data_IF_273753860078
#
_entry.id   IF_273753860078
#
_cell.length_a   1.000
_cell.length_b   1.000
_cell.length_c   1.000
_cell.angle_alpha   90.00
_cell.angle_beta   90.00
_cell.angle_gamma   90.00
#
_symmetry.space_group_name_H-M   'P 1'
#
loop_
_entity.id
_entity.type
_entity.pdbx_description
1 polymer ?
#
# COMPACT_ATOMS: atom_id res chain seq x y z
N UNK A 1 28.25 0.70 0.42
CA UNK A 1 28.25 1.40 -0.67
C UNK A 1 27.36 1.01 -1.14
N UNK A 2 25.99 1.84 -1.25
CA UNK A 2 24.71 1.42 -2.61
C UNK A 2 25.21 1.58 -3.54
N UNK A 3 25.29 0.59 -4.96
CA UNK A 3 25.33 1.39 -6.10
C UNK A 3 24.06 1.86 -6.15
N UNK A 4 24.61 2.65 -7.62
CA UNK A 4 23.89 3.31 -8.06
C UNK A 4 22.06 2.47 -8.73
N UNK A 5 22.43 1.27 -9.48
CA UNK A 5 21.56 0.45 -9.91
C UNK A 5 20.73 -0.01 -8.73
N UNK A 6 21.10 -0.09 -7.48
CA UNK A 6 20.61 -0.83 -6.09
C UNK A 6 19.55 0.47 -5.82
N UNK A 7 20.02 2.03 -6.25
CA UNK A 7 18.84 2.69 -5.80
C UNK A 7 17.87 3.36 -6.39
N UNK A 8 18.38 2.69 -7.57
CA UNK A 8 16.95 2.91 -9.07
C UNK A 8 16.19 1.79 -8.89
N UNK A 9 16.45 0.40 -8.23
CA UNK A 9 15.93 -0.60 -8.54
C UNK A 9 14.62 -0.20 -6.94
N UNK A 10 15.41 0.37 -5.35
CA UNK A 10 14.51 0.40 -4.63
C UNK A 10 13.93 1.48 -5.09
N UNK A 11 13.85 2.37 -5.42
CA UNK A 11 12.81 3.73 -5.76
C UNK A 11 11.84 3.05 -6.77
N UNK A 12 11.97 2.20 -7.89
CA UNK A 12 10.88 1.48 -8.60
C UNK A 12 9.83 0.49 -7.79
N UNK A 13 10.51 -0.10 -6.73
CA UNK A 13 9.91 -1.07 -5.70
C UNK A 13 8.98 -0.02 -5.40
N UNK A 14 9.37 1.06 -4.52
CA UNK A 14 8.76 1.75 -3.46
C UNK A 14 7.48 2.28 -4.58
N UNK A 15 7.79 3.08 -5.62
CA UNK A 15 6.71 3.29 -6.24
C UNK A 15 5.70 2.17 -6.95
N UNK A 16 5.80 1.26 -7.43
CA UNK A 16 5.15 0.04 -7.41
C UNK A 16 4.36 -0.05 -6.13
N UNK A 17 4.50 -0.12 -4.67
CA UNK A 17 4.59 -0.99 -4.08
C UNK A 17 3.37 0.35 -3.28
N UNK A 18 3.72 1.78 -2.96
CA UNK A 18 2.85 3.07 -3.12
C UNK A 18 1.28 2.59 -4.10
N UNK A 19 1.44 2.59 -5.12
CA UNK A 19 0.69 2.66 -6.58
C UNK A 19 -0.29 1.09 -6.39
N UNK A 20 0.10 0.03 -5.96
CA UNK A 20 -0.35 -1.37 -5.32
C UNK A 20 -1.06 -0.81 -4.29
N UNK A 21 -1.10 -0.59 -3.30
CA UNK A 21 -1.70 0.07 -2.16
C UNK A 21 -2.97 0.43 -2.64
N UNK A 22 -2.25 1.74 -3.04
CA UNK A 22 -3.31 2.71 -3.30
C UNK A 22 -5.08 2.04 -4.31
N UNK A 23 -4.20 1.31 -5.16
CA UNK A 23 -5.35 0.17 -6.08
C UNK A 23 -6.02 -0.48 -4.84
N UNK A 24 -5.47 -1.23 -4.42
CA UNK A 24 -6.26 -2.31 -3.56
C UNK A 24 -7.19 -1.76 -2.84
N UNK A 25 -6.29 -0.52 -1.58
CA UNK A 25 -7.60 0.23 -0.97
C UNK A 25 -9.13 0.94 -1.72
N UNK A 26 -8.10 1.35 -2.84
CA UNK A 26 -9.89 2.16 -3.55
C UNK A 26 -10.57 0.74 -4.04
N UNK A 27 -10.14 -0.48 -4.58
CA UNK A 27 -11.09 -1.54 -5.02
C UNK A 27 -11.39 -2.36 -3.26
N UNK A 28 -11.34 -1.90 -2.49
CA UNK A 28 -12.00 -2.56 -1.61
C UNK A 28 -12.79 -1.51 -0.80
N UNK A 29 -12.72 -0.40 -1.05
CA UNK A 29 -13.94 0.48 -0.83
C UNK A 29 -15.08 0.24 -1.29
N UNK A 30 -14.85 -0.13 -2.91
CA UNK A 30 -16.30 -0.35 -3.65
C UNK A 30 -17.24 -1.37 -2.86
N UNK A 31 -16.63 -2.45 -2.00
CA UNK A 31 -17.05 -3.26 -1.65
C UNK A 31 -17.54 -2.99 -0.17
N UNK A 32 -16.69 -1.80 0.76
CA UNK A 32 -17.19 -1.58 2.27
C UNK A 32 -16.59 -0.28 2.32
N UNK A 33 -17.54 0.26 2.77
CA UNK A 33 -16.89 2.11 3.41
C UNK A 33 -16.48 1.81 5.00
N UNK A 34 -16.11 0.53 5.62
CA UNK A 34 -15.67 0.04 6.57
C UNK A 34 -13.94 0.11 6.86
N UNK A 35 -13.60 1.25 6.97
CA UNK A 35 -11.85 1.16 7.50
C UNK A 35 -11.01 0.22 7.65
N UNK A 36 -11.20 -0.49 8.99
CA UNK A 36 -10.98 -1.70 9.61
C UNK A 36 -10.83 -2.40 8.61
N UNK A 37 -12.06 -2.86 8.40
CA UNK A 37 -12.03 -3.94 7.39
C UNK A 37 -11.38 -4.08 5.82
N UNK A 38 -11.22 -2.46 5.46
CA UNK A 38 -10.22 -2.40 4.73
C UNK A 38 -8.85 -2.39 4.88
N UNK A 39 -8.37 -1.95 6.25
CA UNK A 39 -6.95 -1.97 6.88
C UNK A 39 -7.02 -3.76 6.95
N UNK A 40 -7.68 -4.69 7.60
CA UNK A 40 -7.76 -5.98 7.75
C UNK A 40 -7.33 -7.07 6.65
N UNK A 41 -7.84 -6.57 5.78
CA UNK A 41 -7.67 -6.88 4.87
C UNK A 41 -6.39 -6.72 3.74
N UNK A 42 -5.86 -5.67 3.52
CA UNK A 42 -4.82 -5.28 3.42
C UNK A 42 -3.61 -5.73 3.77
N UNK A 43 -3.51 -5.77 5.18
CA UNK A 43 -2.32 -6.06 5.86
C UNK A 43 -2.29 -7.73 5.93
N UNK A 44 -3.42 -8.34 5.61
CA UNK A 44 -3.40 -9.87 5.27
C UNK A 44 -2.52 -10.16 3.99
N UNK A 45 -2.33 -9.29 2.79
CA UNK A 45 -1.07 -9.26 2.08
C UNK A 45 -0.38 -9.54 2.02
N UNK A 46 0.84 -10.43 1.68
CA UNK A 46 2.58 -10.32 2.32
C UNK A 46 3.03 -9.07 1.58
N UNK A 47 2.82 -8.53 1.04
CA UNK A 47 3.11 -7.57 0.04
C UNK A 47 3.10 -6.04 1.12
N UNK A 48 1.85 -5.80 2.13
CA UNK A 48 1.73 -5.21 2.56
C UNK A 48 1.68 -5.31 4.15
N UNK A 49 1.56 -6.60 4.67
CA UNK A 49 1.91 -6.79 6.11
C UNK A 49 2.37 -5.82 7.00
N UNK A 50 2.88 -4.65 6.51
CA UNK A 50 3.81 -4.28 7.49
C UNK A 50 3.23 -2.86 7.28
N UNK A 51 1.90 -2.10 6.13
CA UNK A 51 1.74 -1.02 5.92
C UNK A 51 1.13 -0.52 7.56
N UNK A 52 1.21 0.61 7.75
CA UNK A 52 0.41 1.51 8.71
C UNK A 52 -0.81 1.93 8.58
N UNK A 53 -1.63 2.15 9.69
CA UNK A 53 -3.40 2.45 9.10
C UNK A 53 -3.28 4.10 8.77
N UNK A 54 -2.02 4.27 9.24
CA UNK A 54 -1.88 5.72 8.56
C UNK A 54 -1.44 5.88 6.83
N UNK A 55 -0.87 5.09 6.92
CA UNK A 55 -0.56 5.06 4.96
C UNK A 55 -1.79 4.25 4.87
N UNK A 56 -2.56 3.54 4.86
CA UNK A 56 -4.10 2.77 4.21
C UNK A 56 -4.97 4.34 4.17
N UNK A 57 -5.08 4.78 5.92
CA UNK A 57 -5.95 6.18 5.86
C UNK A 57 -5.55 7.10 4.39
N UNK A 58 -4.70 7.46 3.79
CA UNK A 58 -3.98 8.30 2.94
C UNK A 58 -4.70 7.42 1.70
N UNK A 59 -5.21 6.78 1.49
CA UNK A 59 -5.70 6.35 0.16
C UNK A 59 -7.21 6.06 0.72
N UNK A 60 -8.02 6.10 1.87
CA UNK A 60 -9.31 5.77 1.93
C UNK A 60 -10.14 6.92 2.47
N UNK A 61 -9.49 8.11 2.26
CA UNK A 61 -9.78 9.70 2.46
C UNK A 61 -9.80 10.63 1.16
N UNK A 62 -8.92 9.53 0.23
CA UNK A 62 -8.60 10.19 -1.40
C UNK A 62 -9.94 9.84 -2.16
#
# INVERSE_FOLDING_TARGET
>A
MVSYADAMENKGVEIGEEKGLKALVRSLKEYTCDFDAIYNSVIKNEVFSKVTKDQVIKYFED
#
